data_IF_466951228438
#
_entry.id   IF_466951228438
#
_cell.length_a   1.000
_cell.length_b   1.000
_cell.length_c   1.000
_cell.angle_alpha   90.00
_cell.angle_beta   90.00
_cell.angle_gamma   90.00
#
_symmetry.space_group_name_H-M   'P 1'
#
loop_
_entity.id
_entity.type
_entity.pdbx_description
1 polymer ?
#
# COMPACT_ATOMS: atom_id res chain seq x y z
N UNK A 1 -1.77 -18.81 -1.37
CA UNK A 1 -2.91 -17.70 -0.50
C UNK A 1 -3.48 -16.06 -1.58
N UNK A 2 -2.62 -15.66 -2.09
CA UNK A 2 -2.96 -14.19 -2.72
C UNK A 2 -3.94 -14.13 -3.77
N UNK A 3 -3.85 -15.34 -4.73
CA UNK A 3 -4.37 -15.91 -5.46
C UNK A 3 -5.82 -16.22 -5.72
N UNK A 4 -6.12 -16.80 -4.62
CA UNK A 4 -7.49 -17.15 -4.57
C UNK A 4 -8.24 -16.25 -3.14
N UNK A 5 -7.58 -15.54 -3.05
CA UNK A 5 -8.24 -13.43 -1.84
C UNK A 5 -8.67 -13.02 -3.06
N UNK A 6 -7.86 -12.93 -4.58
CA UNK A 6 -7.86 -11.61 -5.64
C UNK A 6 -8.93 -12.59 -6.61
N UNK A 7 -9.56 -13.68 -6.20
CA UNK A 7 -10.34 -14.45 -7.00
C UNK A 7 -9.64 -14.80 -8.53
N UNK A 8 -8.35 -14.70 -8.72
CA UNK A 8 -8.00 -15.11 -9.97
C UNK A 8 -8.30 -16.51 -10.61
N UNK A 9 -8.79 -16.24 -12.25
CA UNK A 9 -9.30 -17.04 -12.95
C UNK A 9 -8.29 -18.12 -13.33
N UNK A 10 -7.71 -19.40 -12.63
CA UNK A 10 -6.79 -19.64 -12.41
C UNK A 10 -6.89 -20.96 -14.12
N UNK A 11 -8.38 -21.15 -14.15
CA UNK A 11 -8.28 -22.11 -15.59
C UNK A 11 -8.09 -21.95 -16.09
N UNK A 12 -7.80 -20.43 -17.06
CA UNK A 12 -7.15 -19.26 -18.31
C UNK A 12 -6.06 -19.52 -18.13
N UNK A 13 -5.42 -19.60 -17.35
CA UNK A 13 -4.29 -19.62 -17.43
C UNK A 13 -3.00 -21.00 -17.65
N UNK A 14 -3.79 -22.23 -16.83
CA UNK A 14 -2.50 -23.41 -16.86
C UNK A 14 -3.24 -24.24 -16.19
N UNK A 15 -3.36 -24.95 -17.14
CA UNK A 15 -4.22 -26.79 -17.43
C UNK A 15 -4.02 -27.47 -16.10
N UNK A 16 -2.60 -27.44 -15.10
CA UNK A 16 -2.29 -28.35 -14.25
C UNK A 16 -2.07 -27.33 -12.88
N UNK A 17 -3.06 -27.40 -12.30
CA UNK A 17 -3.16 -26.47 -10.56
C UNK A 17 -2.26 -26.99 -9.52
N UNK A 18 -1.45 -26.41 -9.34
CA UNK A 18 -0.79 -27.17 -7.75
C UNK A 18 -0.88 -26.26 -6.70
N UNK A 19 -1.41 -26.84 -5.27
CA UNK A 19 -1.09 -26.20 -3.80
C UNK A 19 -0.63 -27.17 -3.35
N UNK A 20 -0.43 -26.52 -2.04
CA UNK A 20 -0.53 -27.19 -0.96
C UNK A 20 -1.95 -27.15 0.34
N UNK A 21 -1.91 -28.18 1.10
CA UNK A 21 -3.07 -28.11 1.62
C UNK A 21 -3.17 -26.78 3.04
N UNK A 22 -1.49 -26.72 3.47
CA UNK A 22 -2.17 -25.91 4.42
C UNK A 22 -2.30 -24.55 4.06
N UNK A 23 -2.12 -24.23 2.43
CA UNK A 23 -2.48 -22.61 1.68
C UNK A 23 -3.98 -22.12 1.82
N UNK A 24 -4.74 -23.77 1.85
CA UNK A 24 -5.86 -23.24 1.81
C UNK A 24 -6.23 -23.38 3.18
N UNK A 25 -6.06 -24.29 4.10
CA UNK A 25 -6.41 -24.51 5.70
C UNK A 25 -6.33 -22.94 6.05
N UNK A 26 -5.32 -22.24 5.58
CA UNK A 26 -4.85 -20.86 6.44
C UNK A 26 -6.35 -19.96 5.72
N UNK A 27 -6.36 -20.13 4.54
CA UNK A 27 -7.49 -18.84 4.09
C UNK A 27 -8.76 -19.34 4.88
N UNK A 28 -9.16 -18.02 5.85
CA UNK A 28 -9.99 -17.59 6.97
C UNK A 28 -11.50 -16.30 6.01
N UNK A 29 -11.10 -15.79 4.52
CA UNK A 29 -11.84 -15.31 3.89
C UNK A 29 -13.52 -16.06 3.50
N UNK A 30 -14.68 -15.66 4.32
CA UNK A 30 -15.81 -16.60 4.13
C UNK A 30 -16.18 -16.39 2.71
N UNK A 31 -15.96 -15.13 1.79
CA UNK A 31 -16.43 -15.62 0.07
C UNK A 31 -15.56 -16.73 -0.34
N UNK A 32 -14.35 -15.91 -0.23
CA UNK A 32 -13.27 -17.27 -0.94
C UNK A 32 -13.22 -18.63 -0.43
N UNK A 33 -13.75 -18.80 0.93
CA UNK A 33 -14.67 -20.53 1.35
C UNK A 33 -14.91 -20.85 0.62
N UNK A 34 -16.14 -20.23 0.29
CA UNK A 34 -17.36 -20.42 -0.55
C UNK A 34 -16.88 -20.46 -2.19
N UNK A 35 -15.91 -20.16 -3.00
CA UNK A 35 -16.00 -19.95 -4.07
C UNK A 35 -14.72 -21.57 -3.81
N UNK A 36 -13.74 -21.54 -3.57
CA UNK A 36 -12.88 -22.65 -3.07
C UNK A 36 -14.06 -24.29 -3.05
N UNK A 37 -15.25 -24.05 -2.80
CA UNK A 37 -16.21 -25.24 -2.82
C UNK A 37 -16.89 -25.50 -3.85
N UNK A 38 -16.37 -24.88 -5.21
CA UNK A 38 -17.49 -25.13 -6.04
C UNK A 38 -16.27 -24.41 -7.09
N UNK A 39 -15.25 -24.59 -7.67
CA UNK A 39 -14.22 -24.69 -8.65
C UNK A 39 -13.70 -24.92 -9.34
N UNK A 40 -14.37 -24.63 -10.64
CA UNK A 40 -14.57 -25.07 -11.97
C UNK A 40 -13.32 -25.49 -12.64
N UNK A 41 -12.30 -26.33 -12.17
CA UNK A 41 -11.10 -26.69 -11.97
C UNK A 41 -10.62 -27.60 -11.66
N UNK A 42 -9.32 -28.98 -11.50
CA UNK A 42 -9.01 -29.48 -10.41
C UNK A 42 -7.80 -28.64 -9.57
N UNK A 43 -8.14 -28.85 -8.48
CA UNK A 43 -6.95 -28.62 -7.49
C UNK A 43 -6.03 -29.48 -7.32
N UNK A 44 -4.71 -29.55 -7.67
CA UNK A 44 -4.29 -31.02 -7.17
C UNK A 44 -2.98 -30.15 -5.90
N UNK A 45 -3.18 -30.61 -5.09
CA UNK A 45 -2.49 -31.30 -3.52
C UNK A 45 -1.49 -31.66 -3.89
N UNK A 46 0.22 -31.45 -3.86
CA UNK A 46 1.30 -31.83 -3.63
C UNK A 46 2.36 -31.29 -2.39
N UNK A 47 2.55 -32.10 -2.32
CA UNK A 47 3.86 -31.95 -0.82
C UNK A 47 5.11 -31.94 -1.41
N UNK A 48 5.94 -30.73 -1.09
CA UNK A 48 7.22 -30.49 -1.46
C UNK A 48 8.44 -31.24 -1.09
N UNK A 49 9.75 -32.22 -1.56
CA UNK A 49 10.70 -32.90 -1.05
C UNK A 49 11.27 -32.19 0.18
N UNK A 50 11.81 -32.67 0.94
CA UNK A 50 12.89 -32.03 1.87
C UNK A 50 14.00 -31.20 1.54
N UNK A 51 14.59 -31.85 0.45
CA UNK A 51 15.67 -31.53 -0.35
C UNK A 51 15.38 -29.92 -0.78
N UNK A 52 14.28 -29.80 -1.91
CA UNK A 52 13.43 -28.63 -2.40
C UNK A 52 13.58 -27.48 -1.01
N UNK A 53 13.16 -28.26 0.18
CA UNK A 53 12.73 -27.13 0.97
C UNK A 53 14.07 -26.59 2.02
N UNK A 54 15.14 -27.27 1.97
CA UNK A 54 16.49 -27.17 2.46
C UNK A 54 17.15 -26.63 1.53
N UNK A 55 17.08 -26.43 0.51
CA UNK A 55 17.83 -25.61 -0.72
C UNK A 55 17.00 -24.26 -0.58
N UNK A 56 15.52 -24.19 -0.98
CA UNK A 56 15.05 -22.33 -0.86
C UNK A 56 15.23 -21.81 0.55
N UNK A 57 15.35 -22.89 1.86
CA UNK A 57 15.37 -22.18 2.86
C UNK A 57 16.84 -21.52 3.14
N UNK A 58 18.04 -22.14 3.00
CA UNK A 58 19.67 -21.52 2.39
C UNK A 58 19.37 -20.41 1.57
N UNK A 59 18.59 -20.47 0.73
CA UNK A 59 18.62 -19.71 -0.43
C UNK A 59 18.22 -18.20 0.05
N UNK A 60 16.93 -18.49 0.43
CA UNK A 60 16.46 -17.52 1.61
C UNK A 60 16.88 -16.75 2.88
N UNK A 61 17.90 -17.81 3.43
CA UNK A 61 18.91 -17.29 4.20
C UNK A 61 19.91 -15.91 3.84
N UNK A 62 20.20 -16.52 2.57
CA UNK A 62 20.90 -15.71 1.62
C UNK A 62 20.11 -14.57 1.19
N UNK A 63 19.55 -14.50 1.16
CA UNK A 63 18.38 -13.46 0.42
C UNK A 63 18.28 -12.03 1.64
N UNK A 64 17.97 -12.43 2.78
CA UNK A 64 17.77 -12.49 4.20
C UNK A 64 16.18 -11.70 4.05
N UNK A 65 15.32 -12.27 2.99
CA UNK A 65 13.99 -12.94 3.51
C UNK A 65 13.27 -13.85 4.33
N UNK A 66 14.37 -14.84 4.93
CA UNK A 66 13.66 -16.38 5.43
C UNK A 66 13.38 -15.56 6.96
N UNK A 67 13.61 -14.40 7.76
CA UNK A 67 12.73 -14.52 8.91
C UNK A 67 11.23 -13.46 8.71
N UNK A 68 11.14 -12.77 7.16
CA UNK A 68 9.68 -12.66 6.83
C UNK A 68 8.90 -13.25 6.30
N UNK A 69 9.50 -14.92 5.79
CA UNK A 69 8.60 -15.62 5.00
C UNK A 69 8.11 -16.62 6.56
N UNK A 70 7.21 -17.24 6.20
CA UNK A 70 6.21 -18.14 6.92
C UNK A 70 6.60 -20.01 6.81
N UNK A 71 6.13 -20.87 7.19
CA UNK A 71 6.46 -22.17 7.18
C UNK A 71 5.67 -22.64 5.86
N UNK A 72 4.41 -21.90 5.38
CA UNK A 72 3.74 -22.65 4.35
C UNK A 72 4.47 -21.84 3.33
N UNK A 73 5.18 -20.50 3.38
CA UNK A 73 5.39 -20.27 2.21
C UNK A 73 6.93 -20.66 1.43
N UNK A 74 7.66 -21.10 2.62
CA UNK A 74 9.19 -22.35 2.16
C UNK A 74 8.33 -23.41 1.39
N UNK A 75 7.32 -23.96 2.08
CA UNK A 75 7.04 -24.87 1.03
C UNK A 75 6.38 -24.28 -0.06
N UNK A 76 5.44 -23.37 -0.39
CA UNK A 76 5.16 -22.61 -2.09
C UNK A 76 6.43 -22.50 -2.62
N UNK A 77 7.72 -22.15 -2.16
CA UNK A 77 8.67 -22.15 -2.74
C UNK A 77 9.48 -23.41 -3.32
N UNK A 78 9.20 -24.19 -2.76
CA UNK A 78 9.72 -25.64 -2.85
C UNK A 78 9.50 -26.28 -3.89
N UNK A 79 7.94 -26.27 -3.39
CA UNK A 79 7.41 -26.95 -4.01
C UNK A 79 7.13 -26.34 -5.94
N UNK A 80 7.41 -25.12 -5.86
CA UNK A 80 7.50 -24.43 -7.16
C UNK A 80 9.07 -24.74 -8.21
N UNK A 81 10.34 -24.61 -7.21
CA UNK A 81 11.02 -24.96 -7.63
C UNK A 81 11.04 -26.90 -7.78
N UNK A 82 10.68 -27.30 -7.04
CA UNK A 82 10.78 -28.90 -7.18
C UNK A 82 9.61 -29.11 -8.81
N UNK A 83 8.69 -28.49 -9.36
CA UNK A 83 7.80 -28.65 -10.41
C UNK A 83 8.87 -28.02 -10.95
N UNK A 84 9.74 -26.63 -11.36
CA UNK A 84 10.68 -26.09 -12.34
C UNK A 84 11.86 -27.22 -12.71
N UNK A 85 12.23 -28.24 -11.70
CA UNK A 85 13.46 -28.89 -11.86
C UNK A 85 12.90 -29.97 -12.91
N UNK A 86 11.61 -31.00 -12.46
CA UNK A 86 10.65 -31.89 -12.98
C UNK A 86 10.44 -31.66 -14.60
N UNK A 87 9.89 -30.21 -14.79
CA UNK A 87 9.33 -30.59 -16.44
C UNK A 87 10.50 -29.30 -17.11
N UNK A 88 11.26 -28.44 -16.71
CA UNK A 88 11.89 -27.76 -17.17
C UNK A 88 13.35 -27.84 -16.94
N UNK A 89 13.66 -28.04 -15.92
CA UNK A 89 15.68 -28.51 -15.74
C UNK A 89 15.92 -27.44 -14.79
N UNK A 90 17.20 -27.97 -14.23
CA UNK A 90 17.93 -26.90 -12.84
C UNK A 90 19.06 -25.97 -13.55
N UNK A 91 19.17 -25.58 -14.84
CA UNK A 91 20.49 -24.79 -15.27
C UNK A 91 20.39 -23.20 -15.83
N UNK A 92 18.85 -23.06 -15.59
CA UNK A 92 18.78 -21.51 -15.67
C UNK A 92 18.77 -21.18 -14.21
N UNK A 93 18.79 -21.87 -12.79
CA UNK A 93 18.23 -21.48 -11.49
C UNK A 93 19.53 -21.40 -11.17
N UNK A 94 19.38 -19.85 -10.33
CA UNK A 94 20.55 -19.28 -9.66
C UNK A 94 20.89 -19.94 -8.26
N UNK A 95 21.74 -20.28 -7.84
CA UNK A 95 22.37 -21.06 -6.53
C UNK A 95 22.43 -20.05 -5.15
N UNK A 96 22.67 -18.49 -6.44
CA UNK A 96 23.23 -17.58 -5.14
C UNK A 96 22.90 -16.42 -5.75
N UNK A 97 21.97 -15.50 -4.05
CA UNK A 97 21.57 -14.66 -4.73
C UNK A 97 22.96 -13.72 -5.52
N UNK A 98 22.29 -12.31 -6.49
CA UNK A 98 23.09 -11.16 -6.95
C UNK A 98 23.18 -10.17 -5.66
N UNK A 99 24.63 -9.56 -6.35
CA UNK A 99 24.63 -7.96 -5.11
C UNK A 99 23.75 -7.30 -4.86
N UNK A 100 23.44 -6.76 -3.85
CA UNK A 100 22.90 -5.72 -3.83
C UNK A 100 23.27 -4.44 -4.02
N UNK A 101 22.67 -3.94 -5.28
CA UNK A 101 23.18 -2.36 -5.71
C UNK A 101 21.93 -1.05 -4.94
N UNK A 102 23.09 -0.53 -4.21
CA UNK A 102 22.41 0.82 -3.37
C UNK A 102 22.70 2.30 -3.71
N UNK A 103 21.28 3.03 -3.79
CA UNK A 103 21.60 4.20 -4.55
C UNK A 103 20.93 5.03 -3.45
N UNK A 104 21.38 6.69 -3.69
CA UNK A 104 20.88 7.59 -2.51
C UNK A 104 19.93 8.74 -3.53
N UNK A 105 18.97 9.22 -2.90
CA UNK A 105 17.98 10.30 -3.04
C UNK A 105 17.73 11.28 -1.90
N UNK A 106 17.76 12.19 -2.44
CA UNK A 106 17.08 13.32 -1.49
C UNK A 106 15.84 13.47 -1.45
N UNK A 107 15.17 12.47 -2.04
CA UNK A 107 13.38 12.52 -2.13
C UNK A 107 13.17 11.56 -0.58
N UNK A 108 12.21 11.99 -0.07
CA UNK A 108 11.36 11.81 1.22
C UNK A 108 10.83 10.47 0.95
N UNK A 109 10.67 9.55 1.77
CA UNK A 109 10.42 7.73 1.51
C UNK A 109 8.63 8.43 2.00
N UNK A 110 8.19 9.12 2.04
CA UNK A 110 6.76 9.13 1.95
C UNK A 110 6.19 9.91 0.70
N UNK A 111 7.08 10.65 -0.59
CA UNK A 111 6.51 10.95 -1.26
C UNK A 111 5.96 10.18 -2.05
N UNK A 112 4.53 10.32 -2.62
CA UNK A 112 3.57 9.30 -2.48
C UNK A 112 3.50 9.15 -4.41
N UNK A 113 4.78 8.97 -4.77
CA UNK A 113 5.33 8.03 -6.49
C UNK A 113 4.60 6.78 -6.43
N UNK A 114 3.87 6.32 -7.39
CA UNK A 114 3.20 5.71 -7.94
C UNK A 114 1.74 5.26 -7.22
N UNK A 115 1.12 6.44 -6.26
CA UNK A 115 -0.18 6.13 -6.22
C UNK A 115 -0.85 7.04 -7.36
N UNK A 116 -1.94 5.88 -8.12
CA UNK A 116 -3.01 6.43 -8.95
C UNK A 116 -3.62 7.51 -8.44
N UNK A 117 -3.99 8.45 -9.27
CA UNK A 117 -4.74 10.05 -8.84
C UNK A 117 -3.95 11.12 -8.06
N UNK A 118 -2.57 10.53 -7.71
CA UNK A 118 -1.90 11.02 -7.15
C UNK A 118 -0.87 12.16 -7.97
N UNK A 119 -1.31 13.37 -9.11
CA UNK A 119 -0.07 13.65 -9.92
C UNK A 119 0.91 14.83 -9.47
N UNK A 120 2.03 14.08 -9.91
CA UNK A 120 3.65 15.23 -9.94
C UNK A 120 3.62 15.39 -10.92
N UNK A 121 3.54 17.12 -11.26
CA UNK A 121 3.98 17.65 -12.32
C UNK A 121 5.34 17.12 -12.57
N UNK A 122 5.69 16.77 -13.36
CA UNK A 122 7.06 16.53 -13.61
C UNK A 122 7.63 17.97 -14.26
N UNK A 123 9.09 18.50 -14.04
CA UNK A 123 9.45 19.80 -14.93
C UNK A 123 9.42 19.26 -16.32
N UNK A 124 8.86 19.87 -17.22
CA UNK A 124 8.69 19.96 -18.41
C UNK A 124 10.33 19.02 -19.13
N UNK A 125 10.57 18.04 -19.81
CA UNK A 125 11.95 18.04 -19.89
C UNK A 125 12.04 19.08 -21.17
N UNK A 126 13.40 19.59 -21.27
CA UNK A 126 13.80 20.37 -21.82
C UNK A 126 13.93 19.97 -24.06
N UNK A 127 13.54 20.52 -24.41
CA UNK A 127 13.37 19.07 -25.85
C UNK A 127 14.88 19.30 -26.38
N UNK A 128 15.32 17.84 -26.59
CA UNK A 128 16.67 17.89 -27.13
C UNK A 128 16.54 18.53 -28.50
N UNK A 129 17.50 19.89 -28.39
CA UNK A 129 18.09 20.64 -29.55
C UNK A 129 19.51 20.70 -29.04
N UNK A 130 20.16 20.66 -30.51
CA UNK A 130 21.86 20.44 -30.66
C UNK A 130 22.66 21.85 -30.07
N UNK A 131 23.65 21.99 -29.86
CA UNK A 131 24.46 22.48 -29.17
C UNK A 131 24.50 23.99 -30.35
N UNK A 132 24.45 25.32 -29.50
CA UNK A 132 25.74 26.20 -29.33
C UNK A 132 25.57 27.45 -28.12
N UNK A 133 26.60 28.05 -27.51
CA UNK A 133 27.40 29.17 -27.19
C UNK A 133 26.53 29.95 -26.06
N UNK A 134 27.42 29.80 -24.86
CA UNK A 134 27.23 31.29 -24.06
C UNK A 134 27.80 32.54 -23.83
N UNK A 135 27.35 33.65 -23.06
CA UNK A 135 27.28 33.25 -21.72
C UNK A 135 26.10 34.79 -20.62
N UNK A 136 26.28 34.11 -19.44
CA UNK A 136 26.44 35.12 -18.17
C UNK A 136 25.23 36.13 -18.14
N UNK A 137 24.56 36.17 -17.07
CA UNK A 137 24.49 37.25 -15.99
C UNK A 137 23.29 36.47 -15.14
N UNK A 138 23.50 36.24 -13.56
CA UNK A 138 23.14 36.49 -12.22
C UNK A 138 21.28 36.44 -11.78
N UNK A 139 21.25 36.05 -10.58
CA UNK A 139 20.29 35.13 -9.89
C UNK A 139 19.29 35.89 -9.93
N UNK A 140 18.06 35.93 -9.33
CA UNK A 140 16.86 36.54 -8.41
C UNK A 140 15.97 35.35 -8.25
N UNK A 141 15.57 34.27 -7.24
CA UNK A 141 14.28 34.01 -6.59
C UNK A 141 14.94 32.80 -5.59
N UNK A 142 15.04 33.19 -4.83
CA UNK A 142 15.24 32.38 -3.46
C UNK A 142 14.61 32.50 -2.31
N UNK A 143 12.87 32.92 -2.80
CA UNK A 143 11.63 32.52 -2.13
C UNK A 143 11.02 31.74 -2.23
N UNK A 144 10.88 31.00 -3.44
CA UNK A 144 9.61 29.82 -3.69
C UNK A 144 10.44 28.32 -3.39
N UNK A 145 10.72 28.67 -2.37
CA UNK A 145 11.14 27.06 -1.46
C UNK A 145 10.88 27.22 -0.41
N UNK A 146 9.74 27.50 0.33
CA UNK A 146 8.72 27.76 2.08
C UNK A 146 7.63 26.70 1.02
N UNK A 147 7.63 25.76 1.13
CA UNK A 147 6.13 24.72 1.24
C UNK A 147 5.47 25.01 2.34
N UNK A 148 4.95 25.33 2.63
CA UNK A 148 4.31 25.43 4.03
C UNK A 148 3.11 24.11 4.33
N UNK A 149 3.71 22.79 4.55
CA UNK A 149 3.40 22.00 5.31
C UNK A 149 2.90 22.23 6.41
N UNK A 150 1.88 23.47 6.68
CA UNK A 150 0.60 23.03 7.49
C UNK A 150 -0.74 24.28 7.10
N UNK A 151 -1.86 23.30 6.72
CA UNK A 151 -2.94 24.88 6.72
C UNK A 151 -2.96 25.35 7.66
N UNK A 152 -2.89 26.55 7.60
CA UNK A 152 -4.00 27.05 8.59
C UNK A 152 -5.72 26.76 8.93
N UNK A 153 -6.14 27.04 9.80
CA UNK A 153 -7.81 26.37 9.86
C UNK A 153 -7.90 27.46 8.93
N UNK A 154 -9.12 27.20 8.10
CA UNK A 154 -9.87 27.60 7.26
C UNK A 154 -10.56 28.90 8.19
N UNK A 155 -11.34 30.07 7.66
CA UNK A 155 -12.07 30.80 8.58
C UNK A 155 -13.53 30.10 8.46
N UNK A 156 -14.27 30.33 9.82
CA UNK A 156 -15.49 29.90 10.40
C UNK A 156 -16.56 30.09 9.22
N UNK A 157 -16.80 29.29 8.53
CA UNK A 157 -18.50 29.72 7.59
C UNK A 157 -19.47 29.58 8.15
N UNK A 158 -19.73 29.76 9.61
CA UNK A 158 -21.08 29.19 10.02
C UNK A 158 -21.65 30.72 10.49
N UNK A 159 -21.63 31.92 9.86
CA UNK A 159 -22.23 33.22 9.44
C UNK A 159 -22.68 33.56 7.96
N UNK A 160 -21.87 32.54 7.24
CA UNK A 160 -22.39 32.69 5.47
C UNK A 160 -23.63 31.98 5.17
N UNK A 161 -24.51 31.06 5.52
CA UNK A 161 -25.23 30.01 5.66
C UNK A 161 -26.57 30.17 6.33
N UNK A 162 -26.69 31.55 6.71
CA UNK A 162 -28.27 32.17 7.39
C UNK A 162 -29.09 32.54 6.69
N UNK A 163 -28.50 33.13 5.19
CA UNK A 163 -29.46 33.98 4.10
C UNK A 163 -30.08 33.42 2.42
N UNK A 164 -30.57 32.04 3.38
CA UNK A 164 -31.56 31.97 2.26
C UNK A 164 -32.77 31.26 2.82
N UNK A 165 -32.80 31.14 3.18
CA UNK A 165 -34.26 30.68 4.28
C UNK A 165 -35.47 31.41 4.84
N UNK A 166 -36.27 32.61 3.84
CA UNK A 166 -37.44 33.28 4.69
C UNK A 166 -37.59 33.81 2.96
N UNK A 167 -38.79 32.93 2.48
CA UNK A 167 -40.22 32.88 1.80
C UNK A 167 -40.64 33.76 1.01
N UNK A 168 -40.84 34.02 -0.30
CA UNK A 168 -42.04 33.94 -0.83
C UNK A 168 -42.38 34.91 -2.22
N UNK A 169 -42.88 33.70 -3.15
CA UNK A 169 -44.13 33.91 -3.95
C UNK A 169 -43.88 35.14 -5.31
N UNK A 170 -44.01 34.07 -6.50
CA UNK A 170 -44.92 34.62 -7.72
C UNK A 170 -44.74 35.87 -8.43
N UNK A 171 -43.87 35.61 -9.47
CA UNK A 171 -45.11 35.74 -11.12
C UNK A 171 -44.48 35.93 -12.08
N UNK A 172 -44.63 35.71 -13.32
CA UNK A 172 -44.05 35.95 -14.58
C UNK A 172 -44.70 36.36 -15.79
N UNK A 173 -44.09 37.80 -16.66
CA UNK A 173 -44.27 36.84 -17.84
C UNK A 173 -43.12 38.02 -18.65
N UNK A 174 -42.90 37.04 -19.62
CA UNK A 174 -42.52 36.99 -20.85
C UNK A 174 -41.80 38.51 -21.84
N UNK A 175 -40.82 37.61 -22.88
CA UNK A 175 -40.28 38.47 -23.85
C UNK A 175 -39.25 39.34 -24.21
N UNK A 176 -38.32 39.25 -24.61
CA UNK A 176 -38.10 38.62 -25.93
C UNK A 176 -36.26 38.11 -26.59
N UNK A 177 -35.98 37.68 -28.08
CA UNK A 177 -35.12 37.33 -28.56
C UNK A 177 -34.28 38.33 -28.64
N UNK A 178 -32.68 37.96 -29.09
CA UNK A 178 -31.68 38.18 -29.65
C UNK A 178 -30.61 37.65 -30.26
N UNK A 179 -30.32 36.85 -30.89
CA UNK A 179 -29.40 36.37 -31.02
C UNK A 179 -27.75 36.96 -31.80
N UNK A 180 -26.88 36.70 -31.22
CA UNK A 180 -26.10 37.18 -32.48
C UNK A 180 -24.62 36.01 -32.13
N UNK A 181 -23.98 35.87 -33.34
CA UNK A 181 -23.24 34.95 -33.55
C UNK A 181 -21.43 35.98 -33.50
N UNK A 182 -20.69 34.86 -32.10
CA UNK A 182 -19.40 35.64 -32.74
C UNK A 182 -18.54 34.12 -32.29
N UNK A 183 -18.00 33.84 -33.85
CA UNK A 183 -16.84 32.30 -34.39
C UNK A 183 -16.24 33.35 -33.53
N UNK A 184 -15.25 32.84 -32.01
CA UNK A 184 -13.70 32.98 -32.75
C UNK A 184 -13.30 31.58 -32.35
N UNK A 185 -12.51 31.10 -33.85
CA UNK A 185 -11.50 29.85 -33.51
C UNK A 185 -10.73 30.43 -32.87
N UNK A 186 -10.63 29.41 -31.37
CA UNK A 186 -9.73 29.39 -30.67
C UNK A 186 -9.21 27.88 -30.46
N UNK A 187 -8.08 27.91 -31.48
CA UNK A 187 -6.84 26.39 -31.54
C UNK A 187 -6.86 26.64 -30.12
N UNK A 188 -7.47 25.85 -29.09
CA UNK A 188 -7.35 25.22 -28.01
C UNK A 188 -5.89 24.02 -28.18
N UNK A 189 -4.77 24.85 -28.16
CA UNK A 189 -3.58 23.81 -28.14
C UNK A 189 -3.42 23.42 -26.60
N UNK A 190 -3.78 22.31 -26.61
CA UNK A 190 -4.51 21.75 -25.08
C UNK A 190 -3.05 20.58 -25.40
N UNK A 191 -2.15 21.19 -25.35
CA UNK A 191 -1.19 20.45 -24.57
C UNK A 191 -2.15 20.21 -22.90
N UNK A 192 -3.07 19.83 -22.76
CA UNK A 192 -3.49 18.86 -21.29
C UNK A 192 -2.76 17.80 -21.12
N UNK A 193 -1.58 18.36 -20.40
CA UNK A 193 -0.97 16.98 -19.35
C UNK A 193 -2.16 16.58 -18.56
N UNK A 194 -3.29 16.06 -18.86
CA UNK A 194 -4.03 14.97 -18.16
C UNK A 194 -3.79 13.91 -17.72
N UNK A 195 -2.55 13.71 -17.43
CA UNK A 195 -2.05 12.36 -17.22
C UNK A 195 -2.39 11.57 -15.93
N UNK A 196 -3.06 12.38 -14.96
CA UNK A 196 -2.87 12.16 -13.57
C UNK A 196 -4.56 11.99 -12.87
N UNK A 197 -5.59 12.21 -13.98
CA UNK A 197 -7.41 11.52 -13.00
C UNK A 197 -7.49 10.64 -13.32
N UNK A 198 -8.51 10.02 -12.23
CA UNK A 198 -9.09 9.21 -12.42
C UNK A 198 -10.89 9.11 -12.88
N UNK A 199 -10.75 8.57 -14.32
CA UNK A 199 -12.12 8.93 -15.17
C UNK A 199 -12.71 7.76 -15.14
N UNK A 200 -14.23 7.53 -15.39
CA UNK A 200 -14.86 6.49 -15.69
C UNK A 200 -14.38 5.74 -16.55
N UNK A 201 -13.49 6.31 -18.11
CA UNK A 201 -12.60 5.78 -18.73
C UNK A 201 -11.33 4.90 -18.71
N UNK A 202 -10.47 5.30 -17.85
CA UNK A 202 -9.61 4.87 -17.36
C UNK A 202 -9.73 4.10 -15.79
N UNK A 203 -10.97 4.12 -14.99
CA UNK A 203 -10.99 3.08 -14.10
C UNK A 203 -11.40 1.67 -13.97
N UNK A 204 -11.78 1.67 -15.49
CA UNK A 204 -11.69 0.38 -15.74
C UNK A 204 -10.24 0.00 -16.64
N UNK A 205 -9.57 0.56 -17.20
CA UNK A 205 -8.19 -0.07 -17.93
C UNK A 205 -7.52 0.19 -16.53
N UNK A 206 -7.62 0.78 -15.60
CA UNK A 206 -6.57 0.71 -14.11
C UNK A 206 -7.02 -0.74 -13.48
N UNK A 207 -8.26 -1.10 -13.26
CA UNK A 207 -9.07 -2.13 -13.06
C UNK A 207 -8.82 -3.07 -14.13
N UNK A 208 -8.63 -3.25 -15.31
CA UNK A 208 -8.18 -4.12 -16.32
C UNK A 208 -6.07 -4.00 -16.57
N UNK A 209 -5.78 -3.14 -16.54
CA UNK A 209 -4.26 -3.60 -16.41
C UNK A 209 -3.80 -4.68 -14.98
N UNK A 210 -4.97 -4.49 -13.85
CA UNK A 210 -5.05 -5.90 -12.88
C UNK A 210 -5.75 -7.39 -13.17
N UNK A 211 -6.43 -6.93 -14.41
CA UNK A 211 -7.07 -8.50 -14.48
C UNK A 211 -6.68 -8.86 -15.82
N UNK A 212 -6.29 -7.87 -17.17
CA UNK A 212 -6.18 -8.29 -18.71
C UNK A 212 -5.04 -9.40 -18.46
N UNK A 213 -5.46 -11.15 -18.76
CA UNK A 213 -4.87 -11.63 -18.65
C UNK A 213 -3.75 -12.01 -20.13
N UNK A 214 -2.68 -11.84 -20.12
CA UNK A 214 -1.88 -12.11 -21.16
C UNK A 214 -1.07 -13.08 -20.93
N UNK A 215 -1.34 -14.22 -21.07
CA UNK A 215 -0.66 -15.55 -20.94
C UNK A 215 0.59 -15.71 -21.68
N UNK A 216 1.95 -15.88 -21.38
CA UNK A 216 3.11 -15.68 -21.95
C UNK A 216 3.06 -17.31 -22.30
N UNK A 217 3.23 -17.07 -23.86
CA UNK A 217 3.50 -18.59 -24.59
C UNK A 217 4.43 -19.73 -24.34
N UNK A 218 5.20 -18.72 -23.70
CA UNK A 218 6.90 -19.44 -22.87
C UNK A 218 7.32 -20.24 -21.84
N UNK A 219 6.08 -19.81 -20.88
CA UNK A 219 6.03 -20.33 -19.42
C UNK A 219 5.64 -21.55 -19.24
N UNK A 220 6.33 -22.60 -19.03
CA UNK A 220 5.76 -23.81 -18.17
C UNK A 220 5.26 -23.75 -16.97
N UNK A 221 6.17 -23.18 -16.30
CA UNK A 221 5.68 -23.35 -14.73
C UNK A 221 6.43 -22.06 -14.28
N UNK A 222 5.05 -21.33 -13.60
CA UNK A 222 5.01 -20.35 -12.69
C UNK A 222 4.32 -20.04 -11.71
N UNK A 223 4.72 -19.56 -10.64
CA UNK A 223 3.92 -19.18 -9.43
C UNK A 223 3.65 -17.77 -9.21
N UNK A 224 2.27 -18.11 -8.46
CA UNK A 224 1.10 -16.90 -8.58
C UNK A 224 1.34 -16.56 -6.80
N UNK A 225 1.99 -14.95 -6.85
CA UNK A 225 1.97 -15.14 -5.33
C UNK A 225 1.76 -13.04 -5.11
N UNK A 226 0.98 -13.14 -4.42
CA UNK A 226 1.02 -11.01 -4.23
C UNK A 226 1.67 -10.76 -3.47
N UNK A 227 2.23 -11.53 -2.24
CA UNK A 227 3.70 -11.34 -1.28
C UNK A 227 5.29 -10.87 -2.10
N UNK A 228 5.45 -10.00 -1.35
CA UNK A 228 7.35 -9.28 -2.05
C UNK A 228 8.22 -10.05 -1.84
N UNK A 229 8.17 -10.22 -0.50
CA UNK A 229 9.62 -11.41 0.10
C UNK A 229 9.68 -12.74 -0.91
N UNK A 230 8.54 -13.54 -1.19
CA UNK A 230 8.32 -14.62 -1.81
C UNK A 230 8.42 -14.16 -3.13
N UNK A 231 7.98 -13.19 -3.90
CA UNK A 231 8.86 -12.43 -5.20
C UNK A 231 9.83 -12.23 -5.29
N UNK A 232 10.62 -11.59 -4.58
CA UNK A 232 11.97 -11.26 -4.25
C UNK A 232 12.90 -12.62 -4.27
N UNK A 233 12.81 -14.10 -3.44
CA UNK A 233 13.37 -15.28 -3.57
C UNK A 233 13.11 -15.56 -5.17
N UNK A 234 11.88 -15.84 -5.42
CA UNK A 234 11.60 -16.46 -6.67
C UNK A 234 12.33 -15.73 -7.84
N UNK A 235 12.63 -14.13 -8.26
CA UNK A 235 13.24 -13.60 -8.71
C UNK A 235 14.76 -13.42 -8.89
N UNK A 236 15.04 -13.79 -7.79
CA UNK A 236 16.89 -14.14 -7.42
C UNK A 236 17.08 -15.53 -7.61
N UNK A 237 16.11 -16.78 -7.42
CA UNK A 237 16.69 -17.63 -8.09
C UNK A 237 16.14 -17.97 -8.96
N UNK A 238 15.26 -17.06 -10.14
CA UNK A 238 15.31 -16.95 -11.59
C UNK A 238 14.07 -18.16 -11.94
N UNK A 239 12.99 -18.20 -11.06
CA UNK A 239 11.72 -18.87 -11.42
C UNK A 239 11.00 -17.53 -12.11
N UNK A 240 9.92 -18.34 -12.36
CA UNK A 240 8.65 -17.54 -13.23
C UNK A 240 8.00 -16.96 -12.20
N UNK A 241 7.73 -15.89 -12.14
CA UNK A 241 6.61 -15.67 -11.14
C UNK A 241 5.34 -14.68 -12.01
N UNK A 242 4.25 -15.07 -11.66
CA UNK A 242 3.09 -14.74 -12.61
C UNK A 242 2.36 -13.80 -11.66
N UNK A 243 1.91 -12.59 -11.97
CA UNK A 243 0.73 -11.54 -11.43
C UNK A 243 -0.74 -12.16 -11.62
N UNK A 244 -1.37 -11.40 -10.62
CA UNK A 244 -2.65 -12.18 -11.02
C UNK A 244 -3.68 -11.95 -12.14
N UNK A 245 -3.53 -10.99 -12.74
CA UNK A 245 -3.51 -10.71 -14.85
C UNK A 245 -2.62 -11.84 -15.70
N UNK A 246 -2.16 -12.74 -15.02
CA UNK A 246 -1.96 -13.66 -15.24
C UNK A 246 0.03 -13.45 -16.34
N UNK A 247 0.63 -11.86 -16.73
CA UNK A 247 1.56 -11.74 -16.93
C UNK A 247 2.61 -12.10 -15.98
N UNK A 248 3.70 -12.65 -17.06
CA UNK A 248 4.99 -12.26 -15.97
C UNK A 248 5.54 -11.56 -15.54
N UNK A 249 5.92 -11.70 -14.58
CA UNK A 249 6.52 -9.88 -13.74
C UNK A 249 7.85 -10.07 -13.46
N UNK A 250 8.13 -8.97 -14.32
CA UNK A 250 9.79 -8.93 -14.74
C UNK A 250 10.37 -7.91 -13.96
N UNK A 251 9.60 -6.83 -13.24
CA UNK A 251 10.17 -5.84 -12.28
C UNK A 251 9.20 -6.10 -11.02
N UNK A 252 9.62 -6.14 -9.90
CA UNK A 252 9.15 -5.86 -8.33
C UNK A 252 9.53 -4.87 -7.78
N UNK A 253 8.45 -3.87 -7.56
CA UNK A 253 8.82 -2.66 -6.52
C UNK A 253 7.91 -2.61 -5.31
N UNK A 254 8.76 -2.49 -4.36
CA UNK A 254 7.85 -2.15 -2.95
C UNK A 254 8.63 -1.56 -1.97
N UNK A 255 8.75 -1.62 -0.61
CA UNK A 255 9.06 -1.09 -0.05
C UNK A 255 9.39 -2.45 1.97
N UNK A 256 10.80 -1.61 2.26
CA UNK A 256 11.27 -2.58 3.08
C UNK A 256 11.56 -1.64 4.49
N UNK A 257 11.38 -2.11 5.68
CA UNK A 257 12.05 -1.64 6.76
C UNK A 257 13.30 -2.22 6.74
N UNK A 258 14.00 -1.55 6.95
CA UNK A 258 15.66 -1.57 7.50
C UNK A 258 15.90 -0.36 8.26
N UNK A 259 16.92 -1.40 9.29
CA UNK A 259 17.37 -0.29 10.76
C UNK A 259 18.45 -0.03 9.86
N UNK A 260 18.80 1.39 10.45
CA UNK A 260 20.64 2.08 10.43
C UNK A 260 21.60 1.43 10.84
N UNK A 261 21.40 0.66 11.97
CA UNK A 261 22.70 -0.26 12.78
C UNK A 261 21.96 -1.68 11.96
N UNK A 262 23.12 -2.20 11.70
CA UNK A 262 23.37 -3.56 10.69
C UNK A 262 23.27 -4.69 11.40
N UNK A 263 22.42 -4.89 12.46
CA UNK A 263 21.58 -5.66 13.47
C UNK A 263 20.69 -6.20 13.36
N UNK A 264 19.80 -6.99 13.07
CA UNK A 264 18.00 -7.44 12.56
C UNK A 264 17.99 -7.83 14.67
N UNK A 265 18.77 -7.59 15.41
CA UNK A 265 18.29 -8.55 16.50
C UNK A 265 18.14 -7.48 17.63
N UNK A 266 18.18 -5.83 17.52
CA UNK A 266 17.90 -4.83 18.51
C UNK A 266 16.69 -4.58 18.71
N UNK A 267 15.93 -5.07 19.61
CA UNK A 267 14.46 -4.73 19.77
C UNK A 267 13.83 -3.37 19.64
N UNK A 268 14.64 -2.63 18.98
CA UNK A 268 14.23 -0.96 19.18
C UNK A 268 13.50 -0.50 18.24
N UNK A 269 12.82 0.25 18.03
CA UNK A 269 11.32 0.97 17.21
C UNK A 269 12.27 2.26 16.36
N UNK A 270 13.23 1.56 15.52
CA UNK A 270 14.38 2.54 14.80
C UNK A 270 14.11 1.98 13.18
N UNK A 271 12.89 1.18 12.66
CA UNK A 271 12.99 1.10 11.44
C UNK A 271 12.34 2.10 10.60
N UNK A 272 13.25 1.88 9.38
CA UNK A 272 12.59 2.94 8.69
C UNK A 272 12.52 2.22 7.00
N UNK A 273 11.67 3.09 6.43
CA UNK A 273 10.61 2.48 4.93
C UNK A 273 12.03 3.20 3.72
N UNK A 274 12.08 1.60 3.05
CA UNK A 274 13.44 2.35 2.20
C UNK A 274 12.68 1.76 0.86
N UNK A 275 12.42 1.65 -0.24
CA UNK A 275 12.24 1.53 -1.63
C UNK A 275 13.34 0.73 -2.35
N UNK A 276 13.02 -1.11 -3.08
CA UNK A 276 13.12 -1.67 -3.33
C UNK A 276 12.81 -1.97 -4.09
N UNK A 277 13.81 -2.44 -5.48
CA UNK A 277 13.44 -2.69 -6.65
C UNK A 277 14.07 -3.84 -7.37
N UNK A 278 13.40 -5.04 -7.59
CA UNK A 278 13.84 -6.27 -8.25
C UNK A 278 13.58 -6.24 -9.59
N UNK A 279 14.80 -6.28 -10.14
CA UNK A 279 14.87 -6.81 -11.83
C UNK A 279 14.48 -8.20 -12.25
N UNK A 280 14.51 -8.68 -13.19
CA UNK A 280 14.38 -10.10 -13.94
C UNK A 280 15.42 -11.01 -14.10
N UNK A 281 16.74 -10.26 -14.32
CA UNK A 281 18.43 -10.30 -13.66
C UNK A 281 18.54 -10.84 -11.94
N UNK A 282 17.31 -10.69 -11.35
CA UNK A 282 17.74 -10.94 -9.85
C UNK A 282 18.15 -9.81 -9.00
N UNK A 283 18.45 -8.83 -9.55
CA UNK A 283 19.70 -7.67 -9.09
C UNK A 283 18.07 -7.22 -8.04
N UNK A 284 18.67 -6.94 -7.00
CA UNK A 284 18.45 -6.19 -6.28
C UNK A 284 18.74 -4.34 -5.63
N UNK A 285 17.97 -3.88 -6.03
CA UNK A 285 18.53 -2.53 -6.05
C UNK A 285 17.45 -1.67 -4.85
N UNK A 286 17.94 -0.90 -4.35
CA UNK A 286 17.68 -0.63 -2.94
C UNK A 286 18.13 1.38 -2.88
N UNK A 287 16.79 2.03 -2.83
CA UNK A 287 16.86 3.69 -2.46
C UNK A 287 16.76 4.28 -1.21
N UNK A 288 18.00 4.67 -1.33
CA UNK A 288 18.00 5.30 0.54
C UNK A 288 17.76 6.75 0.63
N UNK A 289 16.93 7.16 1.36
CA UNK A 289 16.67 8.24 1.54
C UNK A 289 17.91 9.29 1.95
N UNK A 290 18.95 9.83 1.72
CA UNK A 290 19.71 11.39 2.38
C UNK A 290 18.73 12.04 3.11
N UNK A 291 17.46 12.33 2.97
CA UNK A 291 16.44 13.56 3.53
C UNK A 291 16.89 13.79 5.02
N UNK A 292 17.55 14.90 5.59
CA UNK A 292 17.99 15.03 7.23
C UNK A 292 16.71 15.04 7.97
N UNK A 293 15.17 15.28 7.55
CA UNK A 293 13.97 14.92 8.18
C UNK A 293 13.71 13.30 8.62
N UNK A 294 14.53 12.30 7.44
CA UNK A 294 14.24 11.38 8.15
C UNK A 294 15.25 10.53 9.32
N UNK A 295 16.16 10.89 9.50
CA UNK A 295 16.94 10.30 10.33
C UNK A 295 17.27 11.54 11.39
N UNK A 296 15.80 11.92 12.11
CA UNK A 296 15.90 13.20 12.95
C UNK A 296 15.40 12.96 14.46
N UNK A 297 16.20 13.03 15.84
CA UNK A 297 16.24 12.42 16.77
C UNK A 297 15.03 13.44 17.76
N UNK A 298 14.50 14.32 17.16
CA UNK A 298 13.65 15.50 17.73
C UNK A 298 12.12 14.62 17.94
N UNK A 299 12.12 14.76 19.44
CA UNK A 299 11.17 14.21 19.88
C UNK A 299 10.91 12.66 20.43
N UNK A 300 12.02 12.01 20.58
CA UNK A 300 12.86 10.77 21.18
C UNK A 300 12.50 10.61 22.59
N UNK A 301 13.50 11.93 22.87
CA UNK A 301 13.73 11.92 24.55
C UNK A 301 12.44 12.36 25.16
N UNK A 302 12.09 12.03 26.38
CA UNK A 302 10.73 12.53 26.80
C UNK A 302 10.52 11.70 28.23
N UNK A 303 10.01 12.80 29.23
CA UNK A 303 10.03 11.69 30.66
C UNK A 303 8.76 10.54 30.43
N UNK A 304 8.82 9.38 30.84
CA UNK A 304 7.91 8.51 30.83
C UNK A 304 7.66 8.45 32.32
N UNK A 305 5.77 7.97 32.57
CA UNK A 305 5.16 7.68 33.31
C UNK A 305 5.68 7.02 34.33
N UNK A 306 5.45 6.29 35.26
CA UNK A 306 5.86 5.30 36.56
C UNK A 306 5.04 4.40 35.91
N UNK A 307 5.48 2.86 35.81
CA UNK A 307 4.68 1.87 35.24
C UNK A 307 3.96 1.32 36.57
N UNK A 308 2.74 1.15 36.17
CA UNK A 308 1.18 0.82 37.03
C UNK A 308 1.01 -0.54 36.22
N UNK A 309 1.01 -1.26 36.91
CA UNK A 309 -0.25 -2.51 36.85
C UNK A 309 -1.82 -2.35 37.14
N UNK A 310 -2.67 -3.20 37.18
CA UNK A 310 -4.20 -3.62 37.02
C UNK A 310 -5.00 -3.72 35.77
N UNK A 311 -6.07 -4.12 35.97
CA UNK A 311 -6.99 -3.88 35.09
C UNK A 311 -7.13 -3.27 33.83
N UNK A 312 -6.78 -1.86 34.35
CA UNK A 312 -6.77 -0.50 33.64
C UNK A 312 -5.65 0.17 33.78
N UNK A 313 -4.28 -0.21 33.73
CA UNK A 313 -3.50 0.18 33.25
C UNK A 313 -2.87 0.19 31.79
N UNK A 314 -2.42 1.64 31.32
CA UNK A 314 -2.22 2.14 29.88
C UNK A 314 -0.86 2.35 30.13
N UNK A 315 0.44 1.72 30.34
CA UNK A 315 1.49 2.05 29.69
C UNK A 315 1.65 2.33 28.44
N UNK A 316 2.92 3.34 27.88
CA UNK A 316 3.20 3.45 26.85
C UNK A 316 3.97 1.87 26.07
N UNK A 317 3.74 1.88 25.12
CA UNK A 317 4.31 0.77 24.04
C UNK A 317 5.84 0.95 23.81
N UNK A 318 6.88 0.23 24.55
CA UNK A 318 8.05 -0.09 24.35
C UNK A 318 8.50 -1.26 23.42
N UNK A 319 8.46 -1.99 23.73
CA UNK A 319 8.62 -3.68 23.73
C UNK A 319 7.23 -3.87 22.97
N UNK A 320 7.70 -4.64 21.67
CA UNK A 320 7.16 -6.03 20.71
C UNK A 320 6.02 -6.74 21.81
N UNK A 321 6.55 -7.48 22.69
CA UNK A 321 6.48 -8.59 23.89
C UNK A 321 5.80 -8.25 25.25
N UNK A 322 5.30 -6.57 24.95
CA UNK A 322 4.69 -5.89 25.77
C UNK A 322 3.31 -6.38 26.41
N UNK A 323 3.18 -6.91 27.66
CA UNK A 323 1.97 -7.19 27.44
C UNK A 323 0.91 -6.30 28.35
N UNK A 324 -0.24 -6.30 27.19
CA UNK A 324 -1.46 -5.16 27.48
C UNK A 324 -2.55 -5.73 28.30
N UNK A 325 -3.37 -4.98 29.32
CA UNK A 325 -4.40 -5.09 30.05
C UNK A 325 -5.68 -5.50 28.57
N UNK A 326 -6.52 -6.42 28.73
CA UNK A 326 -7.63 -6.68 27.38
C UNK A 326 -8.78 -5.33 27.63
N UNK A 327 -8.95 -4.19 26.98
CA UNK A 327 -9.77 -3.13 27.17
C UNK A 327 -10.01 -3.34 25.82
N UNK A 328 -11.64 -4.56 25.90
CA UNK A 328 -11.96 -4.61 24.26
C UNK A 328 -13.33 -3.66 24.19
N UNK A 329 -13.58 -3.31 22.73
CA UNK A 329 -14.67 -3.10 22.59
C UNK A 329 -15.94 -3.59 22.44
N UNK A 330 -17.23 -3.20 23.12
CA UNK A 330 -18.51 -3.59 22.58
C UNK A 330 -18.47 -4.12 21.24
N UNK A 331 -19.38 -5.01 20.55
CA UNK A 331 -20.16 -5.24 19.72
C UNK A 331 -20.55 -4.14 18.86
N UNK A 332 -21.44 -3.17 19.47
CA UNK A 332 -21.75 -2.54 18.97
C UNK A 332 -21.03 -1.20 18.48
N UNK A 333 -19.93 -0.94 19.77
CA UNK A 333 -18.84 0.19 18.74
C UNK A 333 -17.93 -0.41 17.94
N UNK A 334 -17.68 -1.71 17.51
CA UNK A 334 -16.68 -1.91 16.32
C UNK A 334 -17.43 -1.96 15.23
N UNK A 335 -18.95 -1.88 14.94
CA UNK A 335 -19.58 -1.66 13.76
C UNK A 335 -19.48 -0.42 13.29
N UNK A 336 -19.91 -0.49 11.84
CA UNK A 336 -19.24 0.52 10.94
C UNK A 336 -20.89 0.54 10.00
N UNK A 337 -21.09 1.90 9.39
CA UNK A 337 -22.08 1.64 8.37
C UNK A 337 -21.39 1.01 7.26
N UNK A 338 -22.35 0.15 5.93
CA UNK A 338 -22.22 -0.18 4.99
C UNK A 338 -23.09 0.27 4.37
N UNK A 339 -23.38 1.15 3.13
CA UNK A 339 -24.49 2.02 2.32
C UNK A 339 -24.41 0.75 1.46
N UNK A 340 -23.68 -0.25 0.64
CA UNK A 340 -23.50 -0.75 -0.28
C UNK A 340 -24.15 -2.45 0.28
N UNK A 341 -24.55 -2.25 1.77
CA UNK A 341 -24.95 -3.77 2.27
C UNK A 341 -26.39 -4.37 1.88
N UNK A 342 -26.89 -5.40 1.51
CA UNK A 342 -28.20 -5.42 0.92
C UNK A 342 -29.16 -5.14 2.25
N UNK A 343 -28.84 -5.07 3.59
CA UNK A 343 -29.82 -4.66 4.79
C UNK A 343 -29.47 -3.12 4.63
N UNK A 344 -28.44 -2.61 3.89
CA UNK A 344 -29.10 -0.79 4.36
C UNK A 344 -30.18 -0.32 4.36
N UNK A 345 -30.98 -0.90 3.21
CA UNK A 345 -32.62 -0.54 2.83
C UNK A 345 -33.19 -0.15 4.03
N UNK A 346 -33.59 -1.67 4.42
CA UNK A 346 -34.01 -1.94 5.50
C UNK A 346 -33.87 -0.63 6.85
N UNK A 347 -32.41 -0.35 7.18
CA UNK A 347 -32.71 0.34 8.07
C UNK A 347 -33.24 1.67 8.29
N UNK A 348 -33.60 1.73 9.87
CA UNK A 348 -34.43 2.96 10.31
C UNK A 348 -33.52 4.07 9.91
N UNK A 349 -32.36 3.91 9.97
CA UNK A 349 -31.47 5.31 10.31
C UNK A 349 -30.34 4.92 9.05
N UNK A 350 -29.68 6.13 8.34
CA UNK A 350 -28.38 5.76 7.57
C UNK A 350 -27.14 5.62 8.17
N UNK A 351 -27.45 5.99 9.71
CA UNK A 351 -25.74 5.40 10.33
C UNK A 351 -26.20 4.72 11.54
N UNK A 352 -25.44 3.78 11.71
CA UNK A 352 -24.85 2.80 12.71
C UNK A 352 -25.29 3.51 14.25
N UNK A 353 -25.64 3.06 15.10
CA UNK A 353 -26.12 3.54 16.49
C UNK A 353 -24.63 3.49 17.32
N UNK A 354 -24.01 4.31 18.07
CA UNK A 354 -22.58 4.72 18.71
C UNK A 354 -23.28 4.14 20.16
N UNK A 355 -21.92 3.76 20.84
CA UNK A 355 -22.05 2.78 21.92
C UNK A 355 -21.84 3.90 23.03
N UNK A 356 -22.90 4.03 23.80
CA UNK A 356 -22.87 4.80 25.01
C UNK A 356 -22.94 4.53 26.14
N UNK A 357 -23.47 3.11 26.70
CA UNK A 357 -23.83 2.62 27.75
C UNK A 357 -23.00 1.54 27.97
N UNK A 358 -22.10 0.87 27.65
CA UNK A 358 -20.91 0.00 27.83
C UNK A 358 -19.79 0.66 28.56
N UNK A 359 -19.50 -0.27 29.48
CA UNK A 359 -18.04 -0.17 30.33
C UNK A 359 -17.26 0.44 29.28
N UNK A 360 -16.57 -0.12 28.31
CA UNK A 360 -15.81 -0.11 27.67
C UNK A 360 -15.91 1.72 26.77
N UNK A 361 -17.39 2.11 26.75
CA UNK A 361 -17.65 3.52 26.75
C UNK A 361 -17.36 4.33 27.71
N UNK A 362 -17.34 4.40 29.12
CA UNK A 362 -16.89 4.80 30.32
C UNK A 362 -15.57 5.14 30.13
N UNK A 363 -14.90 3.82 30.14
CA UNK A 363 -13.70 3.77 30.07
C UNK A 363 -12.98 4.83 29.01
N UNK A 364 -13.83 5.17 28.20
CA UNK A 364 -13.14 5.58 26.57
C UNK A 364 -11.99 4.45 25.98
N UNK A 365 -12.30 3.87 25.77
CA UNK A 365 -11.47 2.55 24.75
C UNK A 365 -12.01 2.90 23.50
N UNK A 366 -10.83 3.19 22.95
CA UNK A 366 -10.54 3.25 21.47
C UNK A 366 -10.12 2.29 20.14
N UNK A 367 -10.55 2.47 19.18
CA UNK A 367 -9.71 1.65 18.30
C UNK A 367 -8.64 2.05 17.95
N UNK A 368 -7.62 0.85 17.89
CA UNK A 368 -5.88 0.76 17.72
C UNK A 368 -5.61 1.82 16.44
N UNK A 369 -6.94 1.74 15.71
CA UNK A 369 -6.75 2.51 14.26
C UNK A 369 -6.67 4.02 14.77
N UNK A 370 -7.36 4.65 15.68
CA UNK A 370 -7.34 5.88 15.92
C UNK A 370 -6.38 6.43 16.14
N UNK A 371 -6.71 8.26 15.92
CA UNK A 371 -5.21 8.96 16.58
C UNK A 371 -3.58 8.38 16.08
N UNK A 372 -3.78 7.89 14.94
CA UNK A 372 -2.17 7.04 14.36
C UNK A 372 -1.32 9.00 14.06
N UNK A 373 -2.58 9.73 13.65
CA UNK A 373 -1.51 11.21 13.54
C UNK A 373 -1.45 11.58 14.62
N UNK A 374 -1.83 11.63 15.86
CA UNK A 374 -1.81 12.55 17.14
C UNK A 374 -0.46 11.72 17.97
N UNK A 375 0.11 10.42 17.63
CA UNK A 375 1.17 9.61 17.98
C UNK A 375 2.32 10.17 17.35
N UNK A 376 2.07 10.15 16.37
CA UNK A 376 3.54 10.79 15.75
C UNK A 376 4.06 12.41 16.00
N UNK A 377 3.08 13.36 16.67
CA UNK A 377 3.13 14.09 17.02
C UNK A 377 4.47 14.45 18.22
N UNK A 378 5.20 15.14 18.25
CA UNK A 378 6.37 14.80 19.49
C UNK A 378 5.74 15.22 20.89
N UNK A 379 5.84 14.49 21.61
CA UNK A 379 5.19 15.19 23.00
C UNK A 379 5.65 16.25 23.92
N UNK A 380 6.74 16.58 23.35
CA UNK A 380 7.36 17.43 24.03
C UNK A 380 6.92 19.23 23.45
N UNK A 381 6.01 19.12 22.50
CA UNK A 381 5.12 19.87 21.69
C UNK A 381 4.34 20.79 22.35
N UNK A 382 3.98 21.94 22.54
CA UNK A 382 3.13 22.60 23.19
C UNK A 382 1.16 22.42 22.61
N UNK A 383 0.59 22.40 23.54
CA UNK A 383 -0.79 21.71 22.89
C UNK A 383 -1.90 22.89 23.55
N UNK A 384 -3.69 23.44 22.39
CA UNK A 384 -4.15 24.19 23.36
C UNK A 384 -4.80 23.57 24.16
N UNK A 385 -4.80 24.95 25.15
CA UNK A 385 -5.46 24.83 26.40
C UNK A 385 -6.17 23.65 26.98
N UNK A 386 -6.89 23.88 26.67
CA UNK A 386 -8.23 22.65 27.32
C UNK A 386 -8.41 21.57 26.59
N UNK A 387 -7.04 20.48 25.56
CA UNK A 387 -7.38 19.29 25.13
C UNK A 387 -6.11 18.62 25.55
N UNK A 388 -6.92 17.53 26.34
CA UNK A 388 -6.06 16.82 27.19
C UNK A 388 -5.89 15.46 26.14
N UNK A 389 -4.52 15.46 25.76
CA UNK A 389 -4.30 14.24 24.64
C UNK A 389 -3.39 13.19 25.54
N UNK A 390 -4.29 11.95 25.56
CA UNK A 390 -3.65 10.58 26.14
C UNK A 390 -3.01 10.00 24.93
#
# INVERSE_FOLDING_TARGET
AGAFLRDAALQDIGKNIYTIREVVTEIRDKATCRRLAVLPYELRFKEPLLEYVRLVTEFSKKTGDYPSLSATDIQVLALTYQLEAEFVGVSHLKQEPQKVKVSLSIQHPETPLHISGFHLPSKPKPPQETEKGHPACEPENLEFSSFMFWRNPLPNIDHELQEPLIDRGEDVPSEEEEKENGSEDRKDDSDDDGGGWITPSNIKQIQQQLEQCDVPEDVRVGCMTTDFARQNVLLQMGLHLLAVNCMLIREARSYVLADTCSVHTVGNKTLKKVSVTISDDGTLHMHFSRNPKVLNARGLRYSLPTPKGGKYAINPHLTEDQRFPQPQLSRKAGQKTNVFAPDYIAGMSPFVKNDISSCSATLQVRDSTLGAGRRRLNPNASRKKFVKKR
#
